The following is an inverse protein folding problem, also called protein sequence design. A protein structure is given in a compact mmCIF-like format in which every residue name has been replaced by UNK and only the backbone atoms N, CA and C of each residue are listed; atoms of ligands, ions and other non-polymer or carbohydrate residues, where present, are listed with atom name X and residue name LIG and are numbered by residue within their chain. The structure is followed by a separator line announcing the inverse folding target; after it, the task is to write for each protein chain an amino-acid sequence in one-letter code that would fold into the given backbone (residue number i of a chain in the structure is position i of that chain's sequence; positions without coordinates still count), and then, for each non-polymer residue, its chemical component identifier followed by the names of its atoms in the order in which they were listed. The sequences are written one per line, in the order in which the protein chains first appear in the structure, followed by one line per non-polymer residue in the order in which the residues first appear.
data_IF_273608365631
#
_entry.id   IF_273608365631
#
_cell.length_a   1.000
_cell.length_b   1.000
_cell.length_c   1.000
_cell.angle_alpha   90.00
_cell.angle_beta   90.00
_cell.angle_gamma   90.00
#
_symmetry.space_group_name_H-M   'P 1'
#
loop_
_entity.id
_entity.type
_entity.pdbx_description
1 polymer ?
#
# COMPACT_ATOMS: atom_id res chain seq x y z
N UNK A 1 -8.95 -13.94 -11.35
CA UNK A 1 -7.66 -13.03 -11.88
C UNK A 1 -8.41 -12.38 -12.89
N UNK A 2 -8.07 -11.10 -12.92
CA UNK A 2 -8.63 -9.68 -13.85
C UNK A 2 -7.74 -9.85 -15.41
N UNK A 3 -7.97 -10.03 -16.31
CA UNK A 3 -6.81 -9.56 -17.44
C UNK A 3 -6.72 -7.84 -17.58
N UNK A 4 -5.67 -7.87 -18.08
CA UNK A 4 -5.46 -6.51 -18.66
C UNK A 4 -5.76 -6.06 -19.73
N UNK A 5 -6.30 -4.40 -20.18
CA UNK A 5 -6.49 -4.30 -21.14
C UNK A 5 -5.55 -3.24 -21.93
N UNK A 6 -5.48 -3.62 -23.35
CA UNK A 6 -3.66 -2.79 -23.57
C UNK A 6 -2.54 -2.97 -22.91
N UNK A 7 -2.06 -1.70 -22.58
CA UNK A 7 -0.96 -1.82 -21.44
C UNK A 7 -1.35 -1.61 -20.17
N UNK A 8 -2.66 -1.40 -19.23
CA UNK A 8 -2.63 -0.66 -18.39
C UNK A 8 -3.59 -2.18 -17.57
N UNK A 9 -3.62 -2.27 -16.20
CA UNK A 9 -4.42 -3.12 -15.62
C UNK A 9 -3.65 -4.67 -15.63
N UNK A 10 -4.58 -5.57 -15.66
CA UNK A 10 -4.50 -6.89 -14.77
C UNK A 10 -4.01 -7.27 -13.27
N UNK A 11 -4.92 -7.48 -12.54
CA UNK A 11 -4.96 -8.18 -11.47
C UNK A 11 -5.25 -9.67 -11.61
N UNK A 12 -4.06 -9.80 -10.45
CA UNK A 12 -4.56 -11.61 -10.03
C UNK A 12 -4.43 -11.79 -8.46
N UNK A 13 -4.80 -12.25 -7.72
CA UNK A 13 -4.58 -12.95 -6.40
C UNK A 13 -4.31 -14.49 -6.45
N UNK A 14 -3.46 -14.49 -5.28
CA UNK A 14 -2.64 -15.82 -5.18
C UNK A 14 -2.97 -15.67 -3.57
N UNK A 15 -2.94 -17.38 -3.17
CA UNK A 15 -3.10 -17.51 -1.38
C UNK A 15 -2.56 -18.66 -1.40
N UNK A 16 -2.18 -18.84 -0.43
CA UNK A 16 -1.25 -20.15 0.08
C UNK A 16 -2.88 -21.22 0.14
N UNK A 17 -2.60 -22.76 0.29
CA UNK A 17 -3.61 -23.54 0.64
C UNK A 17 -3.68 -23.31 2.15
N UNK A 18 -4.65 -23.06 2.84
CA UNK A 18 -4.93 -23.30 4.28
C UNK A 18 -5.54 -21.87 4.50
N UNK A 19 -5.34 -21.06 3.71
CA UNK A 19 -5.82 -19.36 3.68
C UNK A 19 -7.18 -19.22 3.65
N UNK A 20 -8.35 -19.51 4.54
CA UNK A 20 -9.93 -19.12 3.55
C UNK A 20 -10.43 -17.90 3.51
N UNK A 21 -10.00 -18.01 2.10
CA UNK A 21 -9.99 -16.42 1.16
C UNK A 21 -11.59 -16.50 0.52
N UNK A 22 -12.33 -15.75 0.30
CA UNK A 22 -13.47 -15.82 -0.95
C UNK A 22 -13.54 -14.17 -1.18
N UNK A 23 -13.32 -14.43 -2.74
CA UNK A 23 -13.50 -13.48 -3.25
C UNK A 23 -14.57 -12.77 -3.64
N UNK A 24 -15.06 -11.81 -3.37
CA UNK A 24 -16.28 -11.19 -3.17
C UNK A 24 -17.07 -10.15 -4.62
N UNK A 25 -16.03 -9.40 -4.94
CA UNK A 25 -15.70 -8.53 -6.21
C UNK A 25 -14.47 -8.71 -7.09
N UNK A 26 -14.73 -8.21 -8.04
CA UNK A 26 -13.51 -8.42 -8.60
C UNK A 26 -13.97 -7.00 -10.10
N UNK A 27 -12.94 -6.27 -10.46
CA UNK A 27 -13.09 -5.49 -11.29
C UNK A 27 -11.74 -5.04 -12.48
N UNK A 28 -11.66 -4.55 -12.88
CA UNK A 28 -10.29 -3.75 -14.08
C UNK A 28 -9.00 -3.30 -12.92
N UNK A 29 -9.43 -2.73 -11.64
CA UNK A 29 -9.06 -1.56 -10.80
C UNK A 29 -8.79 -2.27 -9.00
N UNK A 30 -9.75 -3.64 -9.08
CA UNK A 30 -9.50 -4.24 -7.57
C UNK A 30 -10.02 -5.25 -7.40
N UNK A 31 -9.49 -5.86 -6.81
CA UNK A 31 -10.02 -7.34 -6.19
C UNK A 31 -10.36 -7.34 -4.76
N UNK A 32 -11.96 -7.61 -4.74
CA UNK A 32 -12.40 -7.81 -3.11
C UNK A 32 -12.32 -9.20 -2.76
N UNK A 33 -11.83 -9.04 -1.49
CA UNK A 33 -11.77 -10.32 -0.91
C UNK A 33 -12.18 -10.53 0.45
N UNK A 34 -12.76 -11.54 1.00
CA UNK A 34 -12.93 -11.56 2.78
C UNK A 34 -12.30 -12.49 3.30
N UNK A 35 -11.10 -12.36 4.28
CA UNK A 35 -10.30 -13.40 4.43
C UNK A 35 -10.76 -13.67 6.02
N UNK A 36 -11.09 -14.91 6.12
CA UNK A 36 -11.34 -15.70 7.27
C UNK A 36 -10.22 -16.01 8.37
N UNK A 37 -9.86 -15.38 9.24
CA UNK A 37 -8.88 -15.78 10.17
C UNK A 37 -9.11 -16.91 11.05
N UNK A 38 -8.13 -17.64 11.75
CA UNK A 38 -8.71 -18.80 12.73
C UNK A 38 -8.30 -18.41 13.93
N UNK A 39 -9.00 -18.57 14.62
CA UNK A 39 -9.44 -17.98 16.35
C UNK A 39 -9.20 -17.02 16.75
N UNK A 40 -8.80 -16.30 16.92
CA UNK A 40 -9.01 -14.58 17.41
C UNK A 40 -9.12 -13.37 16.59
N UNK A 41 -8.77 -13.83 15.40
CA UNK A 41 -8.51 -12.63 14.26
C UNK A 41 -9.78 -12.30 13.62
N UNK A 42 -10.58 -13.34 13.37
CA UNK A 42 -12.23 -12.83 13.01
C UNK A 42 -12.20 -12.99 11.71
N UNK A 43 -13.00 -12.06 10.76
CA UNK A 43 -12.94 -12.02 9.38
C UNK A 43 -12.72 -10.54 9.19
N UNK A 44 -11.72 -10.42 8.06
CA UNK A 44 -11.66 -9.13 7.71
C UNK A 44 -11.63 -8.63 6.20
N UNK A 45 -11.39 -8.00 5.80
CA UNK A 45 -11.40 -7.57 4.22
C UNK A 45 -10.21 -6.91 3.73
N UNK A 46 -9.87 -7.35 2.15
CA UNK A 46 -8.84 -7.36 2.00
C UNK A 46 -9.10 -6.74 0.52
N UNK A 47 -8.49 -5.95 -0.07
CA UNK A 47 -8.55 -4.89 -1.06
C UNK A 47 -7.12 -5.13 -1.90
N UNK A 48 -7.07 -6.00 -3.16
CA UNK A 48 -6.23 -5.72 -4.29
C UNK A 48 -6.70 -4.21 -4.94
N UNK A 49 -5.73 -3.33 -4.65
CA UNK A 49 -6.05 -2.06 -5.94
C UNK A 49 -5.22 -1.63 -6.81
N UNK A 50 -5.61 -1.07 -8.05
CA UNK A 50 -4.91 -0.33 -8.69
C UNK A 50 -5.33 1.18 -9.23
N UNK A 51 -4.73 2.03 -9.06
CA UNK A 51 -5.32 3.34 -9.29
C UNK A 51 -5.23 3.65 -10.54
N UNK A 52 -5.85 4.47 -11.29
CA UNK A 52 -6.02 4.96 -12.68
C UNK A 52 -4.54 5.28 -13.04
N UNK A 53 -3.68 5.02 -13.99
CA UNK A 53 -2.64 6.08 -14.46
C UNK A 53 -2.85 7.24 -15.01
N UNK A 54 -3.70 7.01 -15.77
CA UNK A 54 -4.61 7.99 -16.40
C UNK A 54 -4.91 9.67 -15.21
N UNK A 55 -3.92 10.65 -15.21
CA UNK A 55 -4.91 11.55 -14.22
C UNK A 55 -5.68 12.68 -14.74
N UNK A 56 -6.40 11.99 -15.29
CA UNK A 56 -7.53 12.83 -15.63
C UNK A 56 -8.66 12.08 -15.37
N UNK A 57 -8.73 10.71 -15.19
CA UNK A 57 -9.33 9.79 -14.96
C UNK A 57 -9.46 9.07 -13.41
N UNK A 58 -8.43 9.74 -12.86
CA UNK A 58 -7.90 9.63 -11.06
C UNK A 58 -8.59 9.38 -10.04
N UNK A 59 -9.93 10.57 -10.38
CA UNK A 59 -11.06 11.11 -9.36
C UNK A 59 -11.94 9.89 -9.66
N UNK A 60 -11.98 8.81 -10.38
CA UNK A 60 -12.93 7.68 -10.82
C UNK A 60 -12.04 6.24 -9.43
N UNK A 61 -11.24 6.69 -9.76
CA UNK A 61 -10.55 5.47 -8.64
C UNK A 61 -10.79 6.05 -7.17
N UNK A 62 -10.95 7.41 -7.06
CA UNK A 62 -11.20 7.92 -5.58
C UNK A 62 -12.91 7.57 -4.77
N UNK A 63 -13.75 7.94 -6.31
CA UNK A 63 -14.81 7.23 -6.05
C UNK A 63 -15.20 5.70 -5.84
N UNK A 64 -14.61 5.13 -6.93
CA UNK A 64 -14.10 3.39 -6.49
C UNK A 64 -14.22 3.24 -5.02
N UNK A 65 -12.65 4.00 -5.00
CA UNK A 65 -12.01 3.62 -3.45
C UNK A 65 -13.26 3.75 -2.31
N UNK A 66 -14.26 4.95 -2.33
CA UNK A 66 -15.42 5.28 -1.27
C UNK A 66 -16.52 4.02 -1.28
N UNK A 67 -16.53 3.75 -2.66
CA UNK A 67 -17.43 3.11 -2.92
C UNK A 67 -17.47 1.32 -2.29
N UNK A 68 -15.94 1.49 -2.00
CA UNK A 68 -15.62 -0.24 -1.55
C UNK A 68 -15.63 -0.09 -0.14
N UNK A 69 -15.94 0.90 0.31
CA UNK A 69 -16.15 1.90 1.67
C UNK A 69 -17.50 1.32 2.39
N UNK A 70 -18.23 -0.24 2.63
CA UNK A 70 -19.28 -0.38 3.10
C UNK A 70 -19.38 0.40 4.27
N UNK A 71 -20.90 0.22 4.31
CA UNK A 71 -21.95 0.18 6.32
C UNK A 71 -21.23 -0.73 6.95
N UNK A 72 -20.77 -1.97 6.58
CA UNK A 72 -20.31 -3.05 7.59
C UNK A 72 -19.02 -2.75 8.25
N UNK A 73 -18.55 -2.38 9.01
CA UNK A 73 -17.01 -2.14 9.62
C UNK A 73 -16.70 -2.96 9.56
N UNK A 74 -16.24 -4.21 8.86
CA UNK A 74 -15.00 -5.63 8.81
C UNK A 74 -13.70 -4.63 9.31
N UNK A 75 -13.09 -4.89 9.86
CA UNK A 75 -11.33 -4.62 9.77
C UNK A 75 -10.85 -4.81 8.19
N UNK A 76 -10.58 -3.55 7.77
CA UNK A 76 -10.07 -3.76 6.01
C UNK A 76 -8.44 -3.25 6.07
N UNK A 77 -8.01 -4.01 5.42
CA UNK A 77 -7.12 -3.72 4.34
C UNK A 77 -6.96 -3.58 2.78
N UNK A 78 -6.30 -1.97 2.09
CA UNK A 78 -6.34 -2.23 0.63
C UNK A 78 -4.66 -1.76 0.38
N UNK A 79 -4.22 -2.64 -0.20
CA UNK A 79 -2.79 -2.76 -0.96
C UNK A 79 -2.59 -2.95 -2.38
N UNK A 80 -1.67 -1.84 -2.59
CA UNK A 80 -0.91 -1.85 -4.37
C UNK A 80 -0.95 -0.22 -4.63
N UNK A 81 -1.05 -0.56 -5.71
CA UNK A 81 -0.60 1.05 -6.87
C UNK A 81 -1.69 2.33 -6.67
N UNK A 82 -1.83 2.84 -6.20
CA UNK A 82 -2.75 3.97 -5.69
C UNK A 82 -2.48 5.07 -6.95
N UNK A 83 -0.79 4.88 -7.95
CA UNK A 83 -1.06 5.95 -8.69
C UNK A 83 -0.89 7.18 -8.47
N UNK A 84 -1.01 7.45 -7.27
CA UNK A 84 -0.70 9.00 -6.50
C UNK A 84 -0.25 8.87 -5.34
N UNK A 85 0.38 10.36 -4.94
CA UNK A 85 0.95 10.64 -4.00
C UNK A 85 0.52 11.07 -2.74
N UNK A 86 0.55 11.35 -1.56
CA UNK A 86 -0.16 12.30 -0.84
C UNK A 86 0.22 13.46 -0.10
N UNK A 87 2.01 13.39 -0.74
CA UNK A 87 2.63 14.28 -0.29
C UNK A 87 3.60 14.66 -1.03
N UNK A 88 4.12 16.26 -1.37
CA UNK A 88 5.20 16.28 -2.15
C UNK A 88 6.33 15.84 -1.89
N UNK A 89 6.74 15.93 -0.42
CA UNK A 89 7.98 14.90 -0.09
C UNK A 89 8.18 13.19 -0.52
N UNK A 90 6.69 12.74 -1.67
CA UNK A 90 6.56 11.81 -1.88
C UNK A 90 7.37 11.43 -3.52
N UNK A 91 7.44 12.76 -4.09
CA UNK A 91 8.22 12.69 -5.23
C UNK A 91 9.64 13.27 -5.08
N UNK A 92 10.28 12.55 -5.69
CA UNK A 92 11.65 13.36 -6.53
C UNK A 92 11.54 13.49 -8.03
N UNK A 93 11.58 14.82 -8.81
CA UNK A 93 12.48 14.99 -9.86
C UNK A 93 10.45 15.18 -10.58
N UNK A 94 11.26 15.77 -11.92
CA UNK A 94 10.05 16.18 -13.19
C UNK A 94 8.74 17.02 -12.87
N UNK A 95 7.87 17.04 -12.88
CA UNK A 95 6.82 18.37 -12.90
C UNK A 95 6.35 18.18 -11.37
N UNK A 96 6.06 19.44 -10.83
CA UNK A 96 5.34 19.01 -9.54
C UNK A 96 3.91 18.44 -9.96
N UNK A 97 3.49 17.72 -8.72
CA UNK A 97 2.29 17.26 -8.94
C UNK A 97 1.16 18.35 -8.55
N UNK A 98 -0.14 18.79 -8.99
CA UNK A 98 -0.71 19.66 -8.15
C UNK A 98 -1.56 19.10 -7.20
N UNK A 99 -1.53 20.28 -6.13
CA UNK A 99 -1.82 19.77 -5.05
C UNK A 99 -3.50 19.81 -4.82
N UNK A 100 -4.39 19.89 -5.54
CA UNK A 100 -5.68 19.17 -5.68
C UNK A 100 -5.68 17.57 -6.26
N UNK A 101 -4.81 17.40 -7.00
CA UNK A 101 -4.95 15.54 -7.00
C UNK A 101 -4.58 15.20 -5.54
N UNK A 102 -3.53 15.68 -5.29
CA UNK A 102 -2.96 15.10 -3.84
C UNK A 102 -4.27 15.45 -2.62
N UNK A 103 -4.97 16.21 -2.57
CA UNK A 103 -6.19 16.59 -1.57
C UNK A 103 -7.29 15.54 -1.70
N UNK A 104 -7.19 15.60 -3.08
CA UNK A 104 -8.63 14.62 -3.71
C UNK A 104 -8.02 12.92 -3.61
N UNK A 105 -7.33 12.41 -3.25
CA UNK A 105 -6.76 11.41 -3.05
C UNK A 105 -6.91 11.39 -1.08
N UNK A 106 -5.73 12.07 -0.65
CA UNK A 106 -5.94 12.62 1.15
C UNK A 106 -7.38 12.47 1.40
N UNK A 107 -8.51 13.30 0.46
CA UNK A 107 -10.17 12.80 1.28
C UNK A 107 -10.50 11.68 1.01
N UNK A 108 -10.30 11.06 0.24
CA UNK A 108 -10.82 9.54 -0.40
C UNK A 108 -10.34 8.87 0.73
N UNK A 109 -8.74 8.65 1.57
CA UNK A 109 -8.57 8.12 2.25
C UNK A 109 -9.13 8.59 3.94
N UNK A 110 -9.26 9.76 4.15
CA UNK A 110 -10.16 10.13 5.26
C UNK A 110 -11.54 9.94 5.35
N UNK A 111 -11.99 9.65 4.03
CA UNK A 111 -13.80 9.50 4.14
C UNK A 111 -13.64 8.00 4.37
N UNK A 112 -12.86 7.07 4.46
CA UNK A 112 -12.49 5.73 4.14
C UNK A 112 -12.36 5.28 6.02
N UNK A 113 -12.37 6.32 6.48
CA UNK A 113 -10.96 5.97 7.93
C UNK A 113 -10.00 5.30 7.83
N UNK A 114 -9.15 5.60 6.74
CA UNK A 114 -7.91 4.89 6.23
C UNK A 114 -6.84 5.08 6.58
N UNK A 115 -5.91 4.04 7.46
CA UNK A 115 -4.68 5.13 7.74
C UNK A 115 -3.32 3.94 7.19
N UNK A 116 -2.20 4.96 7.18
CA UNK A 116 -1.22 4.29 6.51
C UNK A 116 -0.28 3.54 7.22
N UNK A 117 -0.57 1.85 6.75
CA UNK A 117 0.04 0.82 7.88
C UNK A 117 2.18 1.11 7.36
N UNK A 118 3.08 1.07 8.73
CA UNK A 118 4.31 1.74 8.41
C UNK A 118 4.75 0.77 7.57
N UNK A 119 5.81 1.20 6.95
CA UNK A 119 6.87 0.72 6.17
C UNK A 119 7.96 0.76 6.45
N UNK A 120 8.93 -0.04 5.85
CA UNK A 120 10.42 -0.34 5.89
C UNK A 120 11.31 -0.69 4.67
N UNK A 121 12.11 0.00 4.52
CA UNK A 121 12.86 -0.19 3.02
C UNK A 121 12.62 1.17 2.12
N UNK A 122 13.38 1.51 0.99
CA UNK A 122 13.43 2.90 -0.08
C UNK A 122 11.96 3.57 0.45
N UNK A 123 12.21 5.08 0.48
CA UNK A 123 10.68 5.86 0.58
C UNK A 123 10.33 5.93 -0.81
N UNK A 124 10.44 5.37 -1.87
CA UNK A 124 9.99 5.77 -3.29
C UNK A 124 9.80 4.30 -3.90
N UNK A 125 8.54 3.65 -4.54
CA UNK A 125 8.12 2.55 -4.80
C UNK A 125 8.36 2.28 -6.27
N UNK A 126 8.15 3.74 -7.21
CA UNK A 126 8.20 3.46 -8.07
C UNK A 126 9.48 4.75 -8.98
N UNK A 127 10.66 4.09 -10.06
CA UNK A 127 11.35 4.92 -10.42
C UNK A 127 11.27 4.88 -12.13
N UNK A 128 11.35 6.41 -12.53
CA UNK A 128 11.63 6.28 -14.41
C UNK A 128 13.25 6.71 -14.22
N UNK A 129 13.67 6.23 -14.95
CA UNK A 129 14.85 7.22 -15.40
C UNK A 129 14.89 6.81 -16.80
N UNK A 130 15.63 8.10 -17.43
CA UNK A 130 16.29 8.18 -18.71
C UNK A 130 17.93 7.47 -19.08
N UNK A 131 18.22 7.70 -20.34
CA UNK A 131 19.66 7.71 -20.49
C UNK A 131 20.82 8.56 -19.89
N UNK A 132 20.06 9.76 -20.01
CA UNK A 132 20.98 11.27 -19.53
C UNK A 132 20.74 11.56 -18.06
N UNK A 133 20.48 10.35 -17.56
CA UNK A 133 20.74 10.32 -16.10
C UNK A 133 19.12 10.97 -15.59
N UNK A 134 18.37 11.78 -16.34
CA UNK A 134 17.12 12.56 -15.74
C UNK A 134 16.29 11.32 -15.23
N UNK A 135 16.00 11.06 -13.70
CA UNK A 135 15.53 10.50 -13.00
C UNK A 135 13.53 11.33 -12.61
N UNK A 136 13.09 10.17 -12.02
CA UNK A 136 11.39 10.82 -11.29
C UNK A 136 11.27 9.39 -10.32
N UNK A 137 11.02 9.83 -9.01
CA UNK A 137 11.14 8.78 -8.22
C UNK A 137 9.63 9.20 -7.46
N UNK A 138 8.90 7.93 -7.60
CA UNK A 138 7.17 8.28 -6.33
C UNK A 138 6.88 7.31 -5.63
N UNK A 139 6.30 7.46 -4.98
CA UNK A 139 5.62 6.72 -3.35
C UNK A 139 4.34 6.08 -4.05
N UNK A 140 4.27 5.62 -5.06
CA UNK A 140 2.59 5.18 -5.47
C UNK A 140 2.01 4.20 -5.02
N UNK A 141 2.92 3.46 -4.62
CA UNK A 141 2.49 1.97 -4.08
C UNK A 141 2.29 2.23 -2.27
N UNK A 142 1.50 1.18 -1.49
CA UNK A 142 1.11 1.24 -0.68
C UNK A 142 0.36 0.67 0.30
N UNK A 143 -0.06 0.33 1.42
CA UNK A 143 -0.86 -0.34 2.10
C UNK A 143 -1.52 0.31 3.27
N UNK A 144 -2.99 0.76 3.22
CA UNK A 144 -4.07 1.23 3.78
C UNK A 144 -5.03 0.35 4.60
N UNK A 145 -4.88 0.65 5.92
CA UNK A 145 -5.73 -0.09 6.75
C UNK A 145 -6.54 0.45 7.76
N UNK A 146 -7.69 0.05 8.12
CA UNK A 146 -8.65 1.05 9.10
C UNK A 146 -7.96 0.52 10.50
N UNK A 147 -8.36 1.49 11.36
CA UNK A 147 -8.23 1.83 12.58
C UNK A 147 -8.22 0.26 13.46
N UNK A 148 -9.88 -0.69 12.96
CA UNK A 148 -9.81 -1.76 13.59
C UNK A 148 -8.96 -3.15 12.91
N UNK A 149 -8.56 -3.03 11.69
CA UNK A 149 -7.45 -3.60 11.01
C UNK A 149 -5.92 -3.90 11.95
N UNK A 150 -5.59 -2.42 12.00
CA UNK A 150 -3.54 -1.84 13.27
C UNK A 150 -4.46 -2.71 14.54
N UNK A 151 -5.42 -2.31 14.65
CA UNK A 151 -5.31 -3.42 15.94
C UNK A 151 -5.58 -5.04 16.31
N UNK A 152 -5.96 -5.34 15.25
CA UNK A 152 -5.78 -6.73 15.06
C UNK A 152 -4.34 -7.37 14.51
N UNK A 153 -3.77 -6.60 13.99
CA UNK A 153 -2.34 -6.32 13.44
C UNK A 153 -1.41 -5.95 14.09
N UNK A 154 -0.66 -5.63 15.16
CA UNK A 154 -0.47 -4.24 15.54
C UNK A 154 1.35 -4.52 15.08
N UNK A 155 1.68 -5.25 15.04
CA UNK A 155 3.38 -5.43 14.37
C UNK A 155 3.07 -5.57 13.21
N UNK A 156 2.24 -5.52 12.23
CA UNK A 156 2.13 -5.36 10.91
C UNK A 156 3.19 -4.27 10.11
N UNK A 157 3.91 -4.79 9.32
CA UNK A 157 4.88 -3.58 8.54
C UNK A 157 5.04 -4.11 7.41
N UNK A 158 4.50 -3.10 5.93
CA UNK A 158 5.14 -3.23 4.87
C UNK A 158 6.46 -3.28 4.26
N UNK A 159 6.91 -3.83 3.33
CA UNK A 159 8.05 -3.60 3.32
C UNK A 159 8.49 -3.60 1.64
N UNK A 160 9.03 -2.47 1.68
CA UNK A 160 9.17 -1.87 0.09
C UNK A 160 10.73 -2.73 -0.37
N UNK A 161 10.21 -3.74 -1.17
CA UNK A 161 11.65 -4.73 -1.64
C UNK A 161 12.22 -4.37 -3.20
N UNK A 162 13.36 -4.10 -3.15
CA UNK A 162 13.80 -4.16 -4.24
C UNK A 162 13.30 -4.73 -6.00
N UNK A 163 13.70 -4.07 -6.88
CA UNK A 163 13.20 -4.75 -7.96
C UNK A 163 14.35 -4.34 -9.06
N UNK A 164 15.07 -5.33 -9.50
CA UNK A 164 15.47 -5.24 -10.90
C UNK A 164 15.07 -5.34 -12.25
N UNK A 165 13.78 -6.27 -12.09
CA UNK A 165 13.37 -5.97 -13.56
C UNK A 165 11.95 -5.33 -13.66
N UNK A 166 11.30 -4.50 -12.58
CA UNK A 166 10.31 -3.38 -12.27
C UNK A 166 10.49 -2.46 -12.24
N UNK A 167 9.91 -1.43 -12.82
CA UNK A 167 10.15 0.15 -12.61
C UNK A 167 9.38 0.31 -10.93
N UNK A 168 8.30 -0.36 -10.79
CA UNK A 168 7.88 -0.76 -9.49
C UNK A 168 8.52 -1.48 -8.41
N UNK A 169 8.29 -1.30 -6.88
CA UNK A 169 8.94 -1.99 -6.04
C UNK A 169 8.04 -2.96 -5.27
N UNK A 170 8.38 -4.14 -5.16
CA UNK A 170 7.21 -5.50 -4.67
C UNK A 170 7.01 -5.10 -2.99
N UNK A 171 6.30 -5.07 -2.59
CA UNK A 171 5.48 -4.99 -1.40
C UNK A 171 5.51 -5.94 -0.71
N UNK A 172 6.25 -6.30 0.73
CA UNK A 172 5.68 -7.38 1.28
C UNK A 172 4.90 -6.88 2.32
N UNK A 173 4.11 -7.33 3.18
CA UNK A 173 3.13 -7.03 3.78
C UNK A 173 3.60 -8.43 5.17
N UNK A 174 3.95 -8.26 6.04
CA UNK A 174 4.29 -9.01 7.30
C UNK A 174 3.62 -8.46 7.95
N UNK A 175 2.77 -9.45 8.98
CA UNK A 175 1.76 -9.16 10.10
C UNK A 175 2.57 -10.00 11.46
N UNK A 176 3.56 -10.77 11.30
CA UNK A 176 4.58 -10.99 12.39
C UNK A 176 5.87 -10.18 12.95
N UNK A 177 5.73 -8.41 12.37
CA UNK A 177 7.18 -8.56 12.65
C UNK A 177 7.66 -7.97 13.76
N UNK A 178 8.75 -8.27 14.12
CA UNK A 178 9.79 -8.24 15.26
C UNK A 178 10.36 -7.10 15.04
N UNK A 179 10.71 -6.10 16.11
CA UNK A 179 11.46 -4.84 15.76
C UNK A 179 12.17 -5.57 16.32
N UNK A 180 13.71 -5.60 15.55
CA UNK A 180 15.17 -6.02 16.03
C UNK A 180 15.50 -5.02 16.96
N UNK A 181 15.28 -5.62 18.06
CA UNK A 181 16.20 -4.76 19.59
C UNK A 181 17.29 -4.52 18.88
N UNK A 182 17.59 -2.58 19.06
CA UNK A 182 18.96 -2.14 19.33
C UNK A 182 19.47 -2.65 20.22
N UNK A 183 20.86 -3.27 19.87
CA UNK A 183 21.94 -3.78 20.90
C UNK A 183 21.86 -2.28 21.19
N UNK A 184 21.95 -1.84 22.68
CA UNK A 184 22.64 -1.31 23.59
C UNK A 184 24.46 -1.41 23.41
N UNK A 185 24.69 -0.52 22.82
CA UNK A 185 26.29 -0.08 22.77
C UNK A 185 26.58 -0.46 24.13
N UNK A 186 27.52 -1.19 24.60
CA UNK A 186 28.07 -1.03 25.82
C UNK A 186 29.14 0.05 25.83
N UNK A 187 28.89 1.18 25.76
CA UNK A 187 30.16 2.05 25.78
C UNK A 187 29.89 2.67 27.11
N UNK A 188 31.12 2.63 28.25
CA UNK A 188 32.23 3.03 28.92
C UNK A 188 31.87 2.76 30.53
N UNK A 189 32.81 1.75 30.64
CA UNK A 189 33.69 2.10 31.82
C UNK A 189 34.78 3.32 31.82
N UNK A 190 34.42 3.86 32.71
CA UNK A 190 35.67 5.13 32.89
C UNK A 190 36.28 4.20 33.78
N UNK A 191 37.75 3.79 33.72
CA UNK A 191 38.83 3.75 34.78
C UNK A 191 39.17 5.20 35.23
N UNK A 192 38.70 6.08 35.73
CA UNK A 192 39.66 7.13 36.75
C UNK A 192 39.24 7.12 38.26
N UNK A 193 40.45 6.89 38.70
CA UNK A 193 40.98 7.03 40.14
C UNK A 193 40.21 7.15 41.36
#
# INVERSE_FOLDING_TARGET
MVPSIGLSGGLALFWKEGIKMEVNKSGLSHIDAFVRGDGNFGQWHFIGFYGNPDMAKRAESWELLKSLCGPNSLPWLIIGDFNEIICVSEKYGGAVRPIRQMARFKEAIDFCGLREVGFVGPQYTWLYQKHDGFQIRERLDRALATQEWLTLFPSAKLFHKSSSVSDHSPLLLSFLHKPKKKKKSSSDSNPCD
#
